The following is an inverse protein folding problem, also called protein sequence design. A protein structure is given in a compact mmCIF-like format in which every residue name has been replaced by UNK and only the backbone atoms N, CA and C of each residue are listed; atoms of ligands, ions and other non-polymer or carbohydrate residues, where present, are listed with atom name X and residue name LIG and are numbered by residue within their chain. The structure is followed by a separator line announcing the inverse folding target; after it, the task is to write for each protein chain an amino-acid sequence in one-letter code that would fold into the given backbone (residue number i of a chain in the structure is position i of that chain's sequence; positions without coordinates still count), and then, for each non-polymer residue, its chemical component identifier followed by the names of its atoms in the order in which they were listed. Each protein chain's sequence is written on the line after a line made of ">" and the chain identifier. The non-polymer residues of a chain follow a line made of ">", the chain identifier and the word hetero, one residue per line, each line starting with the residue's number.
data_IF_092134404145
#
_entry.id   IF_092134404145
#
_cell.length_a   1.000
_cell.length_b   1.000
_cell.length_c   1.000
_cell.angle_alpha   90.00
_cell.angle_beta   90.00
_cell.angle_gamma   90.00
#
_symmetry.space_group_name_H-M   'P 1'
#
loop_
_entity.id
_entity.type
_entity.pdbx_description
1 polymer ?
#
# COMPACT_ATOMS: atom_id res chain seq x y z
N UNK A 1 -0.29 18.23 11.83
CA UNK A 1 -0.44 17.70 13.47
C UNK A 1 -0.26 16.03 13.24
N UNK A 2 -1.41 15.46 12.16
CA UNK A 2 -1.39 14.32 12.39
C UNK A 2 0.04 12.99 12.33
N UNK A 3 0.78 13.90 10.63
CA UNK A 3 2.01 13.70 10.46
C UNK A 3 2.85 14.03 11.67
N UNK A 4 2.78 14.80 12.06
CA UNK A 4 3.76 15.80 13.01
C UNK A 4 3.94 14.13 14.50
N UNK A 5 2.38 14.47 14.47
CA UNK A 5 2.27 12.91 15.93
C UNK A 5 2.88 11.81 15.15
N UNK A 6 2.60 11.49 14.30
CA UNK A 6 2.97 10.02 13.93
C UNK A 6 4.48 9.95 13.78
N UNK A 7 5.41 11.29 13.34
CA UNK A 7 6.56 10.95 13.37
C UNK A 7 6.89 11.23 15.21
N UNK A 8 6.56 12.10 15.82
CA UNK A 8 6.76 11.68 17.27
C UNK A 8 6.53 10.22 17.46
N UNK A 9 5.41 9.90 17.29
CA UNK A 9 5.87 8.65 17.98
C UNK A 9 5.88 6.94 16.97
N UNK A 10 6.91 7.41 15.94
CA UNK A 10 7.46 6.62 14.99
C UNK A 10 8.47 5.63 15.68
N UNK A 11 9.32 5.52 16.59
CA UNK A 11 10.39 5.09 17.27
C UNK A 11 9.64 4.20 17.96
N UNK A 12 8.64 4.45 19.21
CA UNK A 12 7.86 3.84 19.86
C UNK A 12 6.93 2.92 19.12
N UNK A 13 6.16 3.09 18.40
CA UNK A 13 5.42 2.06 17.26
C UNK A 13 6.31 1.26 16.57
N UNK A 14 7.82 1.43 16.45
CA UNK A 14 9.02 0.62 15.61
C UNK A 14 9.32 -0.29 17.11
N UNK A 15 9.22 -0.19 18.18
CA UNK A 15 9.42 -0.67 19.63
C UNK A 15 8.69 -1.70 19.75
N UNK A 16 6.99 -2.10 19.62
CA UNK A 16 6.52 -2.82 19.82
C UNK A 16 6.61 -3.91 19.13
N UNK A 17 7.00 -4.94 19.88
CA UNK A 17 7.28 -6.70 18.96
C UNK A 17 6.59 -7.17 18.34
N UNK A 18 6.62 -7.70 17.29
CA UNK A 18 5.50 -7.99 16.33
C UNK A 18 4.74 -8.93 16.96
N UNK A 19 4.95 -9.67 18.12
CA UNK A 19 3.80 -10.93 18.78
C UNK A 19 3.02 -9.94 19.58
N UNK A 20 3.12 -9.07 19.97
CA UNK A 20 2.07 -8.33 20.72
C UNK A 20 1.06 -7.19 19.58
N UNK A 21 1.35 -6.77 18.63
CA UNK A 21 1.11 -6.16 17.47
C UNK A 21 -0.49 -6.85 17.43
N UNK A 22 -1.76 -5.84 17.44
CA UNK A 22 -2.97 -6.09 17.31
C UNK A 22 -3.64 -5.63 16.14
N UNK A 23 -4.06 -6.24 15.26
CA UNK A 23 -5.36 -5.75 14.18
C UNK A 23 -6.06 -5.08 15.02
N UNK A 24 -6.51 -3.82 14.17
CA UNK A 24 -7.85 -3.22 13.92
C UNK A 24 -9.35 -4.44 14.36
N UNK A 25 -9.70 -4.51 15.54
CA UNK A 25 -11.25 -5.31 15.60
C UNK A 25 -12.40 -4.63 15.48
N UNK A 26 -12.48 -3.21 14.81
CA UNK A 26 -12.98 -2.36 14.54
C UNK A 26 -12.99 -1.34 13.37
N UNK A 27 -13.52 -0.95 12.56
CA UNK A 27 -13.39 0.33 11.91
C UNK A 27 -12.01 1.31 12.38
N UNK A 28 -11.21 1.75 11.76
CA UNK A 28 -10.40 2.57 12.22
C UNK A 28 -10.73 3.90 12.85
N UNK A 29 -11.50 4.83 12.06
CA UNK A 29 -12.61 5.34 12.15
C UNK A 29 -13.67 5.80 13.20
N UNK A 30 -14.17 4.99 14.09
CA UNK A 30 -14.44 4.44 15.17
C UNK A 30 -13.51 4.46 15.88
N UNK A 31 -12.61 3.57 16.00
CA UNK A 31 -11.63 3.46 16.90
C UNK A 31 -10.76 5.28 17.02
N UNK A 32 -10.49 5.50 16.10
CA UNK A 32 -10.29 6.73 16.43
C UNK A 32 -11.37 8.04 17.32
N UNK A 33 -12.51 8.00 17.00
CA UNK A 33 -13.05 8.79 17.07
C UNK A 33 -13.79 8.09 18.77
N UNK A 34 -14.13 7.28 18.93
CA UNK A 34 -14.11 6.84 20.46
C UNK A 34 -13.06 6.79 21.49
N UNK A 35 -11.43 7.20 21.02
CA UNK A 35 -10.50 7.41 21.52
C UNK A 35 -10.63 9.00 22.36
N UNK A 36 -10.89 10.28 21.13
CA UNK A 36 -11.23 11.32 21.44
C UNK A 36 -12.52 11.67 21.85
N UNK A 37 -13.38 11.23 22.11
CA UNK A 37 -14.53 10.88 22.71
C UNK A 37 -14.51 10.96 24.23
N UNK A 38 -13.56 9.73 24.35
CA UNK A 38 -12.83 9.57 25.83
C UNK A 38 -11.85 10.27 26.59
N UNK A 39 -11.33 10.93 25.56
CA UNK A 39 -10.10 11.80 26.20
C UNK A 39 -11.08 13.12 26.59
N UNK A 40 -12.38 13.48 25.86
CA UNK A 40 -12.85 14.85 26.32
C UNK A 40 -13.52 14.25 27.53
N UNK A 41 -14.29 12.73 27.83
CA UNK A 41 -15.07 12.59 28.96
C UNK A 41 -14.27 12.43 29.98
N UNK A 42 -13.36 11.84 30.51
CA UNK A 42 -11.97 11.46 31.09
C UNK A 42 -11.61 12.78 31.61
N UNK A 43 -11.56 13.68 30.73
CA UNK A 43 -11.00 14.87 31.45
C UNK A 43 -11.67 15.54 32.85
N UNK A 44 -13.45 15.38 32.54
CA UNK A 44 -13.98 15.39 33.52
C UNK A 44 -13.53 14.69 34.90
N UNK A 45 -13.22 13.45 35.26
CA UNK A 45 -12.97 12.79 35.82
C UNK A 45 -11.48 12.49 36.60
N UNK A 46 -10.54 13.50 35.62
CA UNK A 46 -9.36 12.78 36.38
C UNK A 46 -8.61 13.04 37.48
N UNK A 47 -9.24 13.56 38.57
CA UNK A 47 -9.17 13.50 39.98
C UNK A 47 -9.21 12.37 40.18
N UNK A 48 -10.71 12.06 39.96
CA UNK A 48 -11.00 10.45 40.38
C UNK A 48 -10.44 9.06 40.29
N UNK A 49 -9.82 9.38 38.67
CA UNK A 49 -9.32 8.39 38.07
C UNK A 49 -7.97 8.59 38.57
N UNK A 50 -7.13 9.35 38.55
CA UNK A 50 -5.53 9.53 39.48
C UNK A 50 -5.82 9.04 40.70
N UNK A 51 -6.88 8.85 41.66
CA UNK A 51 -6.76 8.75 42.89
C UNK A 51 -6.96 6.80 42.51
N UNK A 52 -7.55 6.35 41.97
CA UNK A 52 -6.69 5.24 41.95
C UNK A 52 -5.57 4.16 40.68
N UNK A 53 -4.65 5.25 40.98
CA UNK A 53 -3.43 4.94 40.05
C UNK A 53 -3.55 5.03 38.44
N UNK A 54 -4.32 6.08 38.04
CA UNK A 54 -4.73 5.88 36.36
C UNK A 54 -3.03 6.65 36.28
N UNK A 55 -2.38 6.75 35.37
CA UNK A 55 -1.63 7.93 35.30
C UNK A 55 -1.77 8.67 34.05
N UNK A 56 -1.85 9.72 34.23
CA UNK A 56 -2.80 11.00 33.67
C UNK A 56 -2.05 10.89 31.78
N UNK A 57 -0.89 11.33 32.41
CA UNK A 57 0.05 11.66 31.40
C UNK A 57 0.48 10.72 30.21
N UNK A 58 0.69 9.39 30.51
CA UNK A 58 0.98 8.53 29.93
C UNK A 58 -0.21 7.94 29.00
N UNK A 59 -1.37 7.86 29.37
CA UNK A 59 -2.51 7.04 28.80
C UNK A 59 -3.43 7.58 28.81
N UNK A 60 -3.95 9.32 28.88
CA UNK A 60 -5.28 10.23 29.11
C UNK A 60 -4.50 10.82 27.99
N UNK A 61 -3.22 11.92 28.49
CA UNK A 61 -3.29 13.28 27.78
C UNK A 61 -2.44 13.27 26.55
N UNK A 62 -2.13 11.31 26.52
CA UNK A 62 -0.85 11.02 25.00
C UNK A 62 -2.37 10.59 24.33
N UNK A 63 -3.64 10.47 24.44
CA UNK A 63 -4.71 9.85 23.57
C UNK A 63 -4.56 10.68 21.83
N UNK A 64 -4.50 12.12 22.21
CA UNK A 64 -4.86 13.23 21.00
C UNK A 64 -3.75 12.51 20.15
N UNK A 65 -2.61 12.69 20.67
CA UNK A 65 -1.26 11.99 19.82
C UNK A 65 -1.10 11.10 19.11
N UNK A 66 -1.74 9.92 19.68
CA UNK A 66 -1.59 8.35 19.82
C UNK A 66 -2.83 8.44 18.52
N UNK A 67 -3.95 9.05 18.80
CA UNK A 67 -4.83 9.32 17.67
C UNK A 67 -4.69 9.55 16.48
N UNK A 68 -3.56 10.77 16.44
CA UNK A 68 -2.92 11.38 15.45
C UNK A 68 -2.29 10.97 14.31
N UNK A 69 -1.29 10.06 15.53
CA UNK A 69 -0.37 9.01 14.72
C UNK A 69 -1.11 7.86 14.54
N UNK A 70 -2.03 7.30 14.71
CA UNK A 70 -2.85 6.19 13.88
C UNK A 70 -3.45 6.39 12.57
N UNK A 71 -4.22 8.15 12.78
CA UNK A 71 -4.88 8.49 11.72
C UNK A 71 -3.68 8.50 10.36
N UNK A 72 -2.65 9.17 10.79
CA UNK A 72 -1.90 9.35 9.77
C UNK A 72 -1.33 7.70 9.08
N UNK A 73 -0.93 6.94 9.72
CA UNK A 73 -0.69 5.22 9.26
C UNK A 73 -2.01 4.86 8.85
N UNK A 74 -3.13 5.15 9.00
CA UNK A 74 -4.18 4.61 8.37
C UNK A 74 -4.19 5.16 6.87
N UNK A 75 -4.05 6.91 7.08
CA UNK A 75 -3.88 7.02 5.49
C UNK A 75 -3.10 6.72 4.50
N UNK A 76 -1.35 6.26 5.14
CA UNK A 76 -0.62 5.59 3.94
C UNK A 76 -1.20 4.21 4.04
N UNK A 77 -1.45 3.75 4.82
CA UNK A 77 -2.13 2.21 4.18
C UNK A 77 -2.91 2.18 3.00
N UNK A 78 -4.02 3.30 3.10
CA UNK A 78 -4.77 3.25 2.32
C UNK A 78 -4.51 3.48 0.75
N UNK A 79 -3.68 4.68 1.06
CA UNK A 79 -3.17 5.17 -0.44
C UNK A 79 -2.17 4.17 -0.93
N UNK A 80 -1.26 3.65 -0.34
CA UNK A 80 -0.77 2.14 -0.55
C UNK A 80 -2.15 1.16 -1.36
N UNK A 81 -2.59 0.57 -0.35
CA UNK A 81 -3.70 -0.39 -0.72
C UNK A 81 -4.16 0.26 -2.16
N UNK A 82 -5.22 0.92 -2.36
CA UNK A 82 -6.06 1.76 -3.33
C UNK A 82 -4.96 1.64 -4.52
N UNK A 83 -3.90 2.43 -4.49
CA UNK A 83 -3.26 2.10 -5.77
C UNK A 83 -2.83 1.53 -6.45
N UNK A 84 -2.26 0.19 -5.57
CA UNK A 84 -2.20 -1.31 -5.86
C UNK A 84 -3.46 -2.14 -6.57
N UNK A 85 -4.70 -1.61 -5.69
CA UNK A 85 -5.53 -2.31 -6.66
C UNK A 85 -6.15 -1.90 -7.90
N UNK A 86 -5.53 -0.47 -7.68
CA UNK A 86 -6.23 0.13 -9.27
C UNK A 86 -4.87 -0.18 -10.05
N UNK A 87 -4.11 -0.24 -10.26
CA UNK A 87 -2.44 -0.74 -10.97
C UNK A 87 -2.87 -2.32 -11.38
N UNK A 88 -3.41 -3.26 -9.84
CA UNK A 88 -4.05 -4.28 -10.85
C UNK A 88 -5.03 -4.73 -11.14
N UNK A 89 -5.74 -3.87 -11.58
CA UNK A 89 -6.95 -3.82 -12.42
C UNK A 89 -6.53 -3.53 -13.70
N UNK A 90 -5.73 -2.07 -13.71
CA UNK A 90 -5.14 -1.89 -15.37
C UNK A 90 -4.10 -2.50 -15.52
N UNK A 91 -3.22 -3.63 -15.21
CA UNK A 91 -2.66 -4.19 -15.49
C UNK A 91 -3.19 -5.47 -16.26
N UNK A 92 -4.06 -6.09 -15.12
CA UNK A 92 -5.02 -7.14 -16.00
C UNK A 92 -5.64 -7.38 -16.81
N UNK A 93 -6.03 -6.17 -17.53
CA UNK A 93 -6.68 -5.20 -18.86
C UNK A 93 -5.31 -5.27 -20.04
N UNK A 94 -4.35 -4.28 -19.59
CA UNK A 94 -3.68 -4.05 -20.72
C UNK A 94 -2.60 -5.28 -20.90
N UNK A 95 -2.50 -6.55 -19.99
CA UNK A 95 -1.29 -7.47 -19.82
C UNK A 95 -1.55 -8.13 -21.16
N UNK A 96 -2.51 -8.77 -21.29
CA UNK A 96 -2.75 -9.32 -22.48
C UNK A 96 -2.52 -8.57 -23.63
N UNK A 97 -3.28 -6.95 -23.91
CA UNK A 97 -3.05 -6.51 -25.17
C UNK A 97 -1.48 -6.58 -25.53
N UNK A 98 -0.49 -6.37 -24.36
CA UNK A 98 0.73 -6.25 -24.63
C UNK A 98 1.72 -7.38 -25.14
N UNK A 99 1.10 -8.65 -24.77
CA UNK A 99 1.62 -10.45 -25.03
C UNK A 99 1.31 -9.99 -26.66
N UNK A 100 -0.10 -9.33 -27.15
CA UNK A 100 -0.58 -9.77 -28.56
C UNK A 100 0.09 -8.52 -29.01
N UNK A 101 0.69 -7.96 -28.67
CA UNK A 101 1.60 -6.57 -29.14
C UNK A 101 2.83 -7.10 -29.71
N UNK A 102 3.08 -7.55 -28.42
CA UNK A 102 4.64 -8.50 -28.73
C UNK A 102 4.53 -9.45 -29.87
N UNK A 103 3.30 -10.27 -29.80
CA UNK A 103 3.63 -12.13 -30.81
C UNK A 103 3.78 -11.11 -32.12
N UNK A 104 2.27 -9.79 -32.38
CA UNK A 104 2.47 -9.35 -33.81
C UNK A 104 3.67 -8.72 -34.48
N UNK A 105 4.90 -8.26 -33.65
CA UNK A 105 5.30 -7.69 -33.77
C UNK A 105 6.56 -8.55 -34.23
N UNK A 106 6.72 -9.89 -32.93
CA UNK A 106 7.43 -10.72 -33.54
C UNK A 106 7.15 -11.83 -34.60
N UNK A 107 5.79 -11.76 -35.35
CA UNK A 107 5.25 -11.97 -36.47
C UNK A 107 6.12 -11.10 -37.20
N UNK A 108 5.82 -9.92 -37.68
CA UNK A 108 6.31 -8.95 -38.43
C UNK A 108 7.96 -9.15 -38.53
N UNK A 109 8.56 -9.24 -37.16
CA UNK A 109 10.49 -9.19 -37.59
C UNK A 109 10.32 -10.79 -37.93
N UNK A 110 9.89 -11.72 -37.66
CA UNK A 110 10.42 -12.95 -38.36
C UNK A 110 10.15 -12.88 -39.85
N UNK A 111 9.16 -12.15 -40.46
CA UNK A 111 9.02 -12.51 -41.74
C UNK A 111 9.86 -11.49 -42.32
N UNK A 112 10.53 -10.24 -41.75
CA UNK A 112 11.01 -9.31 -42.56
C UNK A 112 12.30 -9.93 -42.31
N UNK A 113 12.89 -10.44 -41.90
CA UNK A 113 14.76 -11.06 -41.20
C UNK A 113 14.11 -12.44 -42.00
N UNK A 114 13.28 -12.87 -42.81
CA UNK A 114 13.46 -14.44 -43.05
C UNK A 114 14.96 -14.85 -43.71
N UNK A 115 14.95 -13.71 -44.21
CA UNK A 115 16.50 -13.77 -45.46
C UNK A 115 17.53 -13.72 -44.57
N UNK A 116 17.41 -12.94 -43.94
CA UNK A 116 18.96 -12.88 -42.18
C UNK A 116 18.69 -13.80 -41.24
N UNK A 117 19.49 -14.58 -41.51
CA UNK A 117 19.39 -16.08 -40.63
C UNK A 117 20.47 -15.24 -38.77
N UNK A 118 20.86 -13.99 -38.82
CA UNK A 118 21.71 -13.42 -37.81
C UNK A 118 20.37 -12.72 -37.13
N UNK A 119 19.42 -12.09 -38.10
CA UNK A 119 18.53 -11.35 -37.36
C UNK A 119 17.58 -12.12 -37.21
N UNK A 120 17.09 -13.54 -37.60
CA UNK A 120 16.41 -14.21 -37.00
C UNK A 120 16.57 -14.83 -36.09
N UNK A 121 17.90 -15.55 -35.89
CA UNK A 121 18.56 -16.17 -34.28
C UNK A 121 18.61 -14.89 -33.14
N UNK A 122 18.14 -13.46 -33.54
CA UNK A 122 18.02 -12.67 -32.60
C UNK A 122 16.83 -12.21 -32.65
N UNK A 123 15.60 -12.45 -33.26
CA UNK A 123 14.00 -12.20 -32.94
C UNK A 123 13.73 -13.56 -32.00
N UNK A 124 14.17 -14.83 -32.26
CA UNK A 124 14.14 -16.11 -31.55
C UNK A 124 14.63 -15.91 -30.28
N UNK A 125 15.85 -15.37 -29.60
CA UNK A 125 15.68 -15.26 -28.39
C UNK A 125 15.38 -14.15 -27.83
N UNK A 126 14.47 -13.09 -28.78
CA UNK A 126 13.87 -12.52 -28.00
C UNK A 126 12.47 -13.02 -27.25
N UNK A 127 12.00 -13.87 -28.23
CA UNK A 127 10.98 -14.64 -27.60
C UNK A 127 11.24 -15.39 -27.17
N UNK A 128 12.15 -15.83 -26.20
CA UNK A 128 12.60 -16.57 -25.42
C UNK A 128 12.24 -16.45 -24.01
N UNK A 129 10.83 -16.99 -23.40
CA UNK A 129 10.03 -16.41 -22.05
C UNK A 129 8.51 -16.38 -22.13
N UNK A 130 8.41 -16.59 -20.83
CA UNK A 130 6.60 -16.39 -21.27
C UNK A 130 6.31 -15.66 -19.70
N UNK A 131 6.70 -14.97 -19.05
CA UNK A 131 6.54 -13.93 -18.17
C UNK A 131 6.23 -12.82 -18.48
N UNK A 132 5.68 -11.59 -17.41
CA UNK A 132 5.16 -10.09 -17.41
C UNK A 132 6.98 -9.80 -18.21
N UNK A 133 7.95 -9.77 -17.20
CA UNK A 133 9.17 -9.17 -17.26
C UNK A 133 9.72 -9.67 -18.80
N UNK A 134 9.56 -10.97 -19.07
CA UNK A 134 10.33 -11.25 -20.33
C UNK A 134 9.53 -10.59 -21.52
N UNK A 135 8.00 -10.81 -21.59
CA UNK A 135 7.23 -9.62 -22.28
C UNK A 135 7.70 -8.42 -22.31
N UNK A 136 8.20 -7.57 -21.27
CA UNK A 136 8.50 -5.95 -21.33
C UNK A 136 10.04 -5.80 -22.04
N UNK A 137 10.74 -6.74 -21.65
CA UNK A 137 11.81 -7.04 -21.78
C UNK A 137 11.90 -6.92 -23.53
N UNK A 138 11.46 -8.11 -24.13
CA UNK A 138 10.64 -8.43 -25.70
C UNK A 138 10.54 -7.21 -26.24
N UNK A 139 9.50 -6.35 -25.65
CA UNK A 139 8.93 -4.63 -26.45
C UNK A 139 10.14 -4.12 -26.65
N UNK A 140 11.15 -4.05 -25.49
CA UNK A 140 12.19 -3.20 -25.82
C UNK A 140 12.96 -3.63 -26.46
N UNK A 141 13.73 -4.46 -26.75
CA UNK A 141 14.71 -5.54 -27.57
C UNK A 141 13.87 -5.36 -28.78
N UNK A 142 12.45 -5.85 -29.30
CA UNK A 142 11.91 -5.64 -30.63
C UNK A 142 12.09 -4.08 -30.62
N UNK A 143 12.19 -3.09 -30.40
CA UNK A 143 12.26 -1.81 -30.44
C UNK A 143 13.64 -1.58 -31.17
N UNK A 144 14.69 -1.97 -30.54
CA UNK A 144 16.28 -1.47 -30.59
C UNK A 144 16.41 -2.77 -31.56
N UNK A 145 16.09 -3.39 -31.77
CA UNK A 145 16.51 -4.61 -33.31
C UNK A 145 15.63 -3.99 -34.17
N UNK A 146 14.80 -3.37 -34.12
CA UNK A 146 13.88 -2.83 -35.56
C UNK A 146 14.41 -1.53 -36.01
N UNK A 147 14.87 -0.47 -34.80
CA UNK A 147 15.24 0.47 -35.43
C UNK A 147 16.84 0.42 -35.43
N UNK A 148 17.36 -0.50 -35.53
CA UNK A 148 18.83 -0.56 -35.78
C UNK A 148 18.77 -1.27 -37.26
N UNK A 149 17.64 -1.96 -38.03
CA UNK A 149 17.63 -2.80 -39.23
C UNK A 149 16.39 -2.46 -39.58
N UNK A 150 16.43 -1.10 -40.08
CA UNK A 150 15.02 -0.68 -40.53
C UNK A 150 14.87 -1.36 -42.47
N UNK A 151 16.20 -1.29 -42.89
CA UNK A 151 15.67 -1.64 -44.51
C UNK A 151 14.60 -2.73 -44.28
N UNK A 152 15.50 -3.99 -44.13
CA UNK A 152 14.38 -5.44 -44.42
C UNK A 152 12.77 -4.85 -43.71
N UNK A 153 12.75 -4.25 -42.74
CA UNK A 153 11.34 -3.68 -42.19
C UNK A 153 10.56 -3.34 -43.61
N UNK A 154 10.88 -1.97 -44.09
CA UNK A 154 10.67 -1.05 -44.90
C UNK A 154 10.42 -2.08 -46.24
N UNK A 155 11.48 -3.44 -46.42
CA UNK A 155 10.53 -4.29 -47.38
C UNK A 155 9.39 -4.57 -47.33
N UNK A 156 8.75 -4.85 -46.57
CA UNK A 156 7.54 -5.23 -46.25
C UNK A 156 6.12 -4.28 -45.41
N UNK A 157 6.96 -3.09 -45.65
CA UNK A 157 5.72 -1.50 -45.92
C UNK A 157 5.30 -1.56 -44.28
N UNK A 158 6.35 -2.57 -43.19
CA UNK A 158 6.15 -1.98 -42.01
C UNK A 158 6.39 -0.42 -41.53
N UNK A 159 5.25 -0.21 -40.62
CA UNK A 159 5.23 1.22 -39.72
C UNK A 159 6.20 1.38 -39.45
N UNK A 160 7.55 2.07 -39.34
CA UNK A 160 8.74 2.11 -38.26
C UNK A 160 8.38 3.14 -37.07
N UNK A 161 7.27 3.52 -36.98
CA UNK A 161 6.55 4.82 -35.76
C UNK A 161 5.95 3.39 -34.95
N UNK A 162 6.15 2.72 -35.06
CA UNK A 162 5.35 1.09 -34.16
C UNK A 162 6.49 1.41 -33.32
N UNK A 163 7.94 1.07 -33.75
CA UNK A 163 9.14 1.11 -32.73
C UNK A 163 9.01 1.96 -31.62
N UNK A 164 8.75 3.58 -31.56
CA UNK A 164 9.09 4.03 -30.83
C UNK A 164 7.61 3.95 -29.74
N UNK A 165 6.59 3.66 -30.46
CA UNK A 165 5.51 3.68 -29.48
C UNK A 165 5.39 1.94 -28.55
N UNK A 166 6.29 0.84 -28.93
CA UNK A 166 6.60 -0.29 -28.43
C UNK A 166 7.75 0.29 -27.39
N UNK A 167 8.55 1.13 -27.46
CA UNK A 167 9.42 0.95 -26.58
C UNK A 167 8.67 2.02 -25.39
N UNK A 168 7.82 3.16 -25.72
CA UNK A 168 7.58 3.55 -24.81
C UNK A 168 6.31 3.03 -23.94
N UNK A 169 5.86 2.09 -24.76
CA UNK A 169 4.96 1.49 -24.07
C UNK A 169 5.67 -0.07 -23.14
N UNK A 170 6.58 -0.37 -23.19
CA UNK A 170 7.48 -0.85 -22.02
C UNK A 170 7.89 -0.46 -21.38
N UNK A 171 8.28 1.02 -21.51
CA UNK A 171 8.38 1.38 -19.64
C UNK A 171 6.97 1.84 -19.38
N UNK A 172 6.33 1.93 -20.02
CA UNK A 172 4.47 2.33 -19.49
C UNK A 172 4.26 1.09 -18.47
N UNK A 173 4.64 0.13 -18.75
CA UNK A 173 3.98 -1.54 -18.52
C UNK A 173 5.09 -1.89 -17.67
N UNK A 174 6.31 -1.30 -17.22
CA UNK A 174 7.59 -1.65 -16.17
C UNK A 174 6.66 -0.86 -14.81
N UNK A 175 6.65 0.73 -15.51
CA UNK A 175 6.43 1.22 -14.29
C UNK A 175 4.52 0.71 -13.50
N UNK A 176 4.09 0.33 -14.41
CA UNK A 176 2.12 -0.62 -14.27
C UNK A 176 2.50 -1.81 -13.21
N UNK A 177 3.40 -2.78 -14.13
CA UNK A 177 3.91 -4.08 -13.43
C UNK A 177 4.75 -3.69 -12.10
N UNK A 178 5.41 -3.27 -11.76
CA UNK A 178 6.24 -2.22 -10.26
C UNK A 178 4.81 -1.73 -9.65
N UNK A 179 4.08 -1.16 -9.99
CA UNK A 179 2.94 -0.53 -9.23
C UNK A 179 2.22 -1.76 -8.67
N UNK A 180 1.76 -2.66 -10.14
CA UNK A 180 0.98 -3.80 -9.52
C UNK A 180 1.49 -5.17 -8.31
N UNK A 181 2.82 -5.45 -8.76
CA UNK A 181 3.99 -6.19 -8.13
C UNK A 181 4.00 -5.23 -6.67
N UNK A 182 4.37 -4.50 -7.11
CA UNK A 182 5.40 -3.81 -6.17
C UNK A 182 4.11 -2.94 -5.43
N UNK A 183 4.09 -2.38 -4.07
CA UNK A 183 5.64 -3.08 -3.15
C UNK A 183 4.94 -3.61 -2.06
N UNK A 184 5.36 -5.17 -2.41
CA UNK A 184 4.68 -6.42 -1.47
C UNK A 184 5.80 -6.30 -0.11
N UNK A 185 6.82 -5.03 0.11
CA UNK A 185 7.12 -5.13 1.55
C UNK A 185 6.99 -3.31 2.06
N UNK A 186 6.82 -2.65 1.42
CA UNK A 186 5.88 -1.74 1.66
C UNK A 186 4.43 -1.79 2.06
N UNK A 187 3.98 -2.32 1.54
CA UNK A 187 2.31 -2.57 1.58
C UNK A 187 2.40 -3.22 3.31
N UNK A 188 3.35 -4.52 3.78
CA UNK A 188 3.69 -4.97 4.44
C UNK A 188 3.98 -4.12 5.59
N UNK A 189 4.66 -2.97 5.04
CA UNK A 189 5.37 -2.24 6.47
C UNK A 189 4.02 -0.99 6.48
N UNK A 190 3.39 -0.43 5.87
CA UNK A 190 2.72 0.79 5.91
C UNK A 190 1.26 -0.35 6.92
N UNK A 191 1.11 -1.35 6.54
CA UNK A 191 -0.03 -2.23 7.25
C UNK A 191 0.30 -2.81 8.62
N UNK A 192 1.57 -2.70 8.34
CA UNK A 192 2.38 -3.10 10.11
C UNK A 192 2.25 -2.37 11.27
N UNK A 193 2.83 -0.58 10.51
CA UNK A 193 3.14 0.36 10.88
C UNK A 193 1.69 0.62 11.00
N UNK A 194 0.33 0.52 10.71
CA UNK A 194 -0.79 0.67 10.88
C UNK A 194 -1.26 0.09 12.31
N UNK A 195 -0.73 -1.49 12.32
CA UNK A 195 -0.99 -1.78 13.24
C UNK A 195 -0.61 -1.42 14.09
N UNK A 196 0.75 -1.53 14.63
CA UNK A 196 1.47 -1.09 15.41
C UNK A 196 1.04 0.77 16.28
N UNK A 197 0.46 1.47 15.60
CA UNK A 197 -0.25 2.77 15.85
C UNK A 197 -1.59 2.46 16.51
N UNK A 198 -2.26 1.31 16.25
CA UNK A 198 -3.61 0.85 16.98
C UNK A 198 -3.28 0.08 18.00
N UNK A 199 -2.02 -0.54 17.72
CA UNK A 199 -2.38 -1.58 19.00
C UNK A 199 -1.67 0.01 20.53
N UNK A 200 -0.97 1.11 19.90
CA UNK A 200 -0.77 1.67 20.92
C UNK A 200 -1.54 2.74 21.36
N UNK A 201 -2.25 3.12 20.46
CA UNK A 201 -3.79 3.87 21.10
C UNK A 201 -4.88 3.13 21.75
N UNK A 202 -4.91 1.45 21.40
CA UNK A 202 -5.54 0.32 22.49
C UNK A 202 -5.39 0.11 23.54
N UNK A 203 -3.76 0.49 23.86
CA UNK A 203 -3.01 0.14 24.81
C UNK A 203 -3.56 1.29 26.06
N UNK A 204 -3.94 2.33 25.43
CA UNK A 204 -4.35 3.81 26.56
C UNK A 204 -5.41 3.84 26.78
N UNK A 205 -6.15 3.45 25.55
CA UNK A 205 -7.45 3.43 25.23
C UNK A 205 -8.41 2.52 26.52
N UNK A 206 -7.89 1.00 26.56
CA UNK A 206 -8.34 -0.14 27.24
C UNK A 206 -7.72 0.65 28.87
N UNK A 207 -6.79 1.24 29.16
CA UNK A 207 -5.97 0.98 30.19
C UNK A 207 -7.14 2.36 31.17
N UNK A 208 -7.75 3.31 30.48
CA UNK A 208 -8.79 4.63 30.94
C UNK A 208 -9.47 4.03 30.80
N UNK A 209 -10.75 3.02 30.25
CA UNK A 209 -11.61 2.03 30.17
C UNK A 209 -11.75 1.35 31.31
N UNK A 210 -10.61 0.77 31.39
CA UNK A 210 -10.74 -0.52 32.77
C UNK A 210 -10.43 0.18 34.11
N UNK A 211 -10.03 1.38 34.16
CA UNK A 211 -9.76 1.95 35.26
C UNK A 211 -11.28 2.74 35.79
N UNK A 212 -11.96 3.47 34.82
CA UNK A 212 -12.91 3.96 34.97
C UNK A 212 -14.33 3.64 34.93
N UNK A 213 -14.64 1.84 34.58
CA UNK A 213 -15.26 1.01 34.57
C UNK A 213 -15.44 0.77 35.97
N UNK A 214 -13.92 1.10 36.50
CA UNK A 214 -13.62 0.05 38.25
C UNK A 214 -14.13 1.46 38.89
N UNK A 215 -13.87 2.90 38.92
CA UNK A 215 -13.87 3.90 39.28
C UNK A 215 -15.60 3.99 39.14
N UNK A 216 -16.31 4.43 38.47
CA UNK A 216 -17.70 4.36 38.37
C UNK A 216 -18.63 3.41 38.37
N UNK A 217 -18.15 1.75 38.28
CA UNK A 217 -19.10 0.77 38.64
C UNK A 217 -20.66 1.14 38.80
N UNK A 218 -20.54 1.90 40.12
CA UNK A 218 -22.41 2.43 40.57
C UNK A 218 -22.70 3.43 40.27
N UNK A 219 -22.02 4.47 39.29
CA UNK A 219 -22.66 5.36 38.84
C UNK A 219 -22.54 5.22 37.24
N UNK A 220 -24.16 4.50 37.00
CA UNK A 220 -24.45 4.10 35.18
C UNK A 220 -23.95 5.61 34.32
N UNK A 221 -24.31 6.82 35.17
CA UNK A 221 -24.41 8.23 34.32
C UNK A 221 -22.87 8.22 33.70
N UNK A 222 -21.93 8.08 34.58
CA UNK A 222 -20.40 8.15 34.34
C UNK A 222 -19.68 7.26 33.52
N UNK A 223 -20.62 5.52 34.45
CA UNK A 223 -20.27 4.14 33.64
C UNK A 223 -20.27 4.83 32.03
N UNK A 224 -21.07 4.56 31.49
CA UNK A 224 -21.74 4.61 29.89
C UNK A 224 -20.49 5.66 29.13
N UNK A 225 -19.74 6.34 29.65
CA UNK A 225 -18.31 7.08 28.84
C UNK A 225 -17.12 6.17 28.85
N UNK A 226 -17.35 4.67 29.48
CA UNK A 226 -16.22 3.81 29.71
C UNK A 226 -15.95 2.50 29.04
N UNK A 227 -17.21 2.66 27.74
CA UNK A 227 -17.52 1.54 27.66
C UNK A 227 -17.87 1.67 25.86
N UNK A 228 -17.09 0.66 25.43
CA UNK A 228 -17.18 0.99 23.97
C UNK A 228 -18.30 1.12 23.41
N UNK A 229 -19.48 1.81 22.25
CA UNK A 229 -20.44 2.12 22.01
C UNK A 229 -20.65 1.39 20.38
N UNK A 230 -19.25 0.91 19.65
CA UNK A 230 -19.07 0.01 18.94
C UNK A 230 -19.97 -1.47 19.25
N UNK A 231 -18.80 -2.17 20.06
CA UNK A 231 -18.63 -3.43 20.79
C UNK A 231 -19.93 -3.75 21.82
N UNK A 232 -20.92 -2.99 21.67
CA UNK A 232 -21.95 -2.76 23.10
C UNK A 232 -22.99 -4.28 22.62
#
# INVERSE_FOLDING_TARGET
>A
MSKENFDAKLATLEAIPAAEVKAPTMPVDISLQEAEDLFTWAAEDQAALQAKGLDWDTHVADIPVRAGALRYAQSEWMKERFGREEASKVWKEESPKAFELRNDLLADFRYAYRKNANLLGRVRAIAEGTGAADMIQDLSDISVLGKANTAELEEIKFDLTKLDVVEQRADELAELLAKANGVLLENASAKDIRDRAFTHLKEAVDEVRDCGKYVFRKDPNRYKGYISRYKK
#
